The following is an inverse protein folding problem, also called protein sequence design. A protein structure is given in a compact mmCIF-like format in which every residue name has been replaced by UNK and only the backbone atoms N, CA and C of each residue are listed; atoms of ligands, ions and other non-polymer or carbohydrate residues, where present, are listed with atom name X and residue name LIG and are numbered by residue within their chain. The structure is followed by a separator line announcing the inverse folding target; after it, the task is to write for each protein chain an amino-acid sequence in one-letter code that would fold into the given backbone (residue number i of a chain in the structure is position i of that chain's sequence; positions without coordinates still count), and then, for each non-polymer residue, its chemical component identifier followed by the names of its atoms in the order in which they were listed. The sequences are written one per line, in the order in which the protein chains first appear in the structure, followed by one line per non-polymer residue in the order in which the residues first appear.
data_IF_009221107482
#
_entry.id   IF_009221107482
#
_cell.length_a   1.000
_cell.length_b   1.000
_cell.length_c   1.000
_cell.angle_alpha   90.00
_cell.angle_beta   90.00
_cell.angle_gamma   90.00
#
_symmetry.space_group_name_H-M   'P 1'
#
loop_
_entity.id
_entity.type
_entity.pdbx_description
1 polymer ?
#
# COMPACT_ATOMS: atom_id res chain seq x y z
N UNK A 1 5.60 7.58 17.04
CA UNK A 1 4.53 6.58 17.28
C UNK A 1 5.27 4.96 17.78
N UNK A 2 5.93 4.64 16.67
CA UNK A 2 6.32 3.56 16.37
C UNK A 2 8.03 3.21 17.39
N UNK A 3 8.54 4.37 17.64
CA UNK A 3 9.71 4.01 18.71
C UNK A 3 9.18 4.01 20.02
N UNK A 4 8.32 4.15 20.18
CA UNK A 4 7.73 3.74 22.14
C UNK A 4 7.37 2.32 21.88
N UNK A 5 7.33 1.89 20.86
CA UNK A 5 6.32 0.59 20.74
C UNK A 5 8.47 -0.23 20.94
N UNK A 6 8.99 0.64 20.40
CA UNK A 6 11.12 0.03 20.05
C UNK A 6 10.84 -0.49 18.56
N UNK A 7 10.17 -0.16 17.91
CA UNK A 7 9.91 -0.37 16.34
C UNK A 7 10.66 0.56 15.46
N UNK A 8 11.92 0.74 14.96
CA UNK A 8 12.48 1.69 14.23
C UNK A 8 11.81 1.72 12.61
N UNK A 9 11.74 2.69 11.95
CA UNK A 9 11.22 3.12 10.73
C UNK A 9 11.64 2.38 9.70
N UNK A 10 11.67 1.93 8.65
CA UNK A 10 12.12 1.44 7.48
C UNK A 10 12.81 -0.35 8.01
N UNK A 11 13.07 -0.28 9.08
CA UNK A 11 13.37 -2.38 9.27
C UNK A 11 12.88 -2.60 9.80
N UNK A 12 11.63 -2.10 11.35
CA UNK A 12 10.39 -2.77 11.82
C UNK A 12 9.30 -1.95 11.42
N UNK A 13 8.79 -1.60 10.71
CA UNK A 13 7.66 -0.43 10.07
C UNK A 13 8.10 -0.19 8.73
N UNK A 14 7.27 -0.88 8.09
CA UNK A 14 7.16 -0.59 6.19
C UNK A 14 6.11 -0.82 5.69
N UNK A 15 5.96 -0.42 4.39
CA UNK A 15 4.90 -0.58 3.36
C UNK A 15 5.70 -0.70 2.11
N UNK A 16 4.84 -1.87 1.66
CA UNK A 16 5.51 -2.64 0.33
C UNK A 16 4.39 -2.05 -0.70
N UNK A 17 4.26 -1.09 -1.89
CA UNK A 17 3.13 -1.01 -2.97
C UNK A 17 3.76 -2.10 -3.86
N UNK A 18 3.19 -3.17 -4.72
CA UNK A 18 2.77 -3.88 -5.72
C UNK A 18 1.74 -3.33 -6.97
N UNK A 19 2.14 -3.96 -8.42
CA UNK A 19 0.88 -3.48 -8.77
C UNK A 19 -0.79 -3.93 -8.66
N UNK A 20 -0.92 -4.70 -7.76
CA UNK A 20 -1.96 -5.24 -7.42
C UNK A 20 -2.30 -5.02 -5.62
N UNK A 21 -1.39 -5.07 -4.79
CA UNK A 21 -1.59 -4.75 -3.31
C UNK A 21 -0.52 -3.87 -2.49
N UNK A 22 -1.08 -3.49 -1.80
CA UNK A 22 -0.04 -3.15 -0.38
C UNK A 22 -0.06 -3.71 0.53
N UNK A 23 1.37 -3.95 1.23
CA UNK A 23 1.55 -4.93 2.27
C UNK A 23 2.20 -3.74 3.26
N UNK A 24 1.57 -3.45 4.30
CA UNK A 24 1.89 -3.08 5.71
C UNK A 24 2.60 -4.24 6.73
N UNK A 25 3.41 -4.11 7.19
CA UNK A 25 4.43 -4.44 8.26
C UNK A 25 4.83 -4.03 8.86
N UNK A 26 4.72 -4.84 10.43
CA UNK A 26 5.40 -4.19 11.72
C UNK A 26 6.15 -5.25 12.05
N UNK A 27 7.09 -5.36 12.22
CA UNK A 27 7.72 -6.39 13.44
C UNK A 27 7.73 -5.85 14.47
N UNK A 28 7.29 -6.20 15.92
CA UNK A 28 7.58 -5.68 17.15
C UNK A 28 8.89 -6.52 17.34
N UNK A 29 9.97 -5.67 18.43
CA UNK A 29 11.01 -6.43 19.16
C UNK A 29 10.84 -7.46 20.60
N UNK A 30 9.65 -6.51 20.86
CA UNK A 30 8.95 -6.96 22.02
C UNK A 30 7.33 -7.34 22.28
N UNK A 31 6.84 -8.06 21.54
CA UNK A 31 5.64 -8.65 21.26
C UNK A 31 4.73 -8.59 23.01
N UNK A 32 4.86 -8.19 23.89
CA UNK A 32 4.27 -7.99 25.26
C UNK A 32 2.57 -7.40 24.42
N UNK A 33 1.35 -7.86 25.56
CA UNK A 33 0.10 -7.51 25.02
C UNK A 33 -0.25 -6.04 24.78
N UNK A 34 0.65 -5.19 25.70
CA UNK A 34 0.43 -3.79 25.64
C UNK A 34 1.01 -3.30 24.27
N UNK A 35 2.29 -3.45 23.44
CA UNK A 35 3.11 -3.15 22.54
C UNK A 35 2.17 -3.65 21.36
N UNK A 36 1.20 -5.15 21.12
CA UNK A 36 0.58 -5.81 20.70
C UNK A 36 -0.87 -4.84 20.36
N UNK A 37 -1.52 -4.30 21.24
CA UNK A 37 -2.69 -3.50 21.58
C UNK A 37 -2.72 -2.26 20.89
N UNK A 38 -1.39 -2.00 21.34
CA UNK A 38 -1.13 -0.35 20.82
C UNK A 38 -0.98 -0.29 19.16
N UNK A 39 -0.41 -1.35 18.68
CA UNK A 39 0.30 -1.42 17.16
C UNK A 39 -1.48 -1.95 16.89
N UNK A 40 -2.05 -2.77 16.96
CA UNK A 40 -3.25 -2.89 16.30
C UNK A 40 -4.83 -1.70 16.29
N UNK A 41 -4.60 -1.27 17.25
CA UNK A 41 -5.24 0.02 17.24
C UNK A 41 -4.48 1.34 16.06
N UNK A 42 -3.55 1.53 15.80
CA UNK A 42 -2.67 2.20 15.48
C UNK A 42 -2.78 1.54 13.73
N UNK A 43 -2.54 -0.11 13.68
CA UNK A 43 -2.72 -0.32 12.24
C UNK A 43 -4.20 -0.13 11.99
N UNK A 44 -5.74 -0.07 12.57
CA UNK A 44 -6.85 -0.45 12.53
C UNK A 44 -7.16 1.22 11.93
N UNK A 45 -6.29 2.39 13.07
CA UNK A 45 -6.98 4.05 12.18
C UNK A 45 -6.38 3.55 11.09
N UNK A 46 -5.04 3.59 10.47
CA UNK A 46 -4.16 3.52 8.96
C UNK A 46 -5.14 3.15 8.00
N UNK A 47 -6.01 1.90 8.26
CA UNK A 47 -6.58 1.22 7.04
C UNK A 47 -8.11 1.57 7.76
N UNK A 48 -8.58 2.26 8.53
CA UNK A 48 -10.48 2.78 8.25
C UNK A 48 -10.97 3.96 8.34
N UNK A 49 -9.19 4.91 8.44
CA UNK A 49 -9.41 6.05 8.66
C UNK A 49 -8.13 7.29 8.92
N UNK A 50 -7.14 7.11 7.65
CA UNK A 50 -6.25 8.10 7.74
C UNK A 50 -7.03 9.61 7.79
N UNK A 51 -6.03 9.96 8.71
CA UNK A 51 -6.06 12.17 8.09
C UNK A 51 -5.11 12.02 6.80
N UNK A 52 -5.64 12.38 5.55
CA UNK A 52 -5.21 12.56 4.00
C UNK A 52 -5.20 14.13 4.19
N UNK A 53 -4.95 15.04 5.08
CA UNK A 53 -4.93 16.57 5.01
C UNK A 53 -4.17 17.22 3.16
N UNK A 54 -4.94 17.97 2.31
CA UNK A 54 -3.86 18.45 1.79
C UNK A 54 -2.09 19.04 2.20
N UNK A 55 -2.56 19.46 3.18
CA UNK A 55 -0.89 19.64 3.50
C UNK A 55 0.33 18.43 3.55
N UNK A 56 -0.42 17.78 3.90
CA UNK A 56 0.79 16.56 4.30
C UNK A 56 0.64 15.69 2.82
N UNK A 57 -0.14 15.72 1.87
CA UNK A 57 -0.37 15.62 0.54
C UNK A 57 0.45 16.38 -0.12
N UNK A 58 0.87 17.53 0.30
CA UNK A 58 1.99 18.37 -0.97
C UNK A 58 3.08 18.05 -0.07
N UNK A 59 3.41 17.78 1.22
CA UNK A 59 4.60 17.76 2.09
C UNK A 59 5.14 16.22 1.17
N UNK A 60 4.40 15.10 1.25
CA UNK A 60 4.60 13.96 0.57
C UNK A 60 5.09 13.50 -0.77
N UNK A 61 4.18 14.73 -1.51
CA UNK A 61 4.30 14.52 -2.65
C UNK A 61 5.75 15.29 -3.40
N UNK A 62 5.99 15.77 -2.44
CA UNK A 62 7.90 16.48 -2.81
C UNK A 62 8.68 15.09 -2.68
N UNK A 63 8.84 14.49 -1.32
CA UNK A 63 9.26 13.37 -0.94
C UNK A 63 9.33 12.72 -2.16
N UNK A 64 8.19 11.70 -2.75
CA UNK A 64 8.00 11.43 -3.38
C UNK A 64 8.29 11.01 -4.57
N UNK A 65 8.14 13.09 -5.40
CA UNK A 65 9.00 13.48 -6.10
C UNK A 65 10.51 13.27 -6.32
N UNK A 66 11.25 13.49 -5.16
CA UNK A 66 12.48 13.48 -5.29
C UNK A 66 12.71 11.73 -5.54
N UNK A 67 12.08 11.06 -4.97
CA UNK A 67 12.17 9.48 -4.87
C UNK A 67 12.19 9.25 -6.06
N UNK A 68 10.95 9.37 -7.03
CA UNK A 68 10.83 8.84 -8.18
C UNK A 68 11.95 9.65 -9.20
N UNK A 69 12.59 10.75 -9.03
CA UNK A 69 14.35 11.19 -9.70
C UNK A 69 14.94 10.57 -9.46
N UNK A 70 15.64 10.09 -8.33
CA UNK A 70 16.58 9.08 -7.63
C UNK A 70 16.37 8.04 -8.84
N UNK A 71 15.38 7.37 -8.35
CA UNK A 71 15.23 5.78 -9.30
C UNK A 71 15.82 5.63 -10.63
N UNK A 72 15.17 7.25 -11.48
CA UNK A 72 15.39 6.99 -12.92
C UNK A 72 16.60 6.98 -13.61
N UNK A 73 17.29 5.57 -13.68
CA UNK A 73 18.21 5.38 -13.72
C UNK A 73 18.07 4.57 -15.17
N UNK A 74 19.54 4.13 -15.35
CA UNK A 74 19.21 3.15 -16.94
C UNK A 74 18.28 1.50 -16.36
N UNK A 75 18.40 1.34 -15.48
CA UNK A 75 17.97 -0.05 -14.86
C UNK A 75 15.89 -0.05 -14.78
N UNK A 76 15.66 1.20 -14.43
CA UNK A 76 14.36 1.56 -14.30
C UNK A 76 14.03 1.67 -15.75
N UNK A 77 14.68 2.58 -16.52
CA UNK A 77 14.52 2.68 -18.10
C UNK A 77 14.17 1.23 -18.64
N UNK A 78 15.04 0.57 -18.46
CA UNK A 78 15.10 -1.00 -18.71
C UNK A 78 14.09 -2.06 -18.23
N UNK A 79 13.78 -1.79 -17.36
CA UNK A 79 12.53 -2.24 -16.64
C UNK A 79 11.17 -2.26 -17.10
N UNK A 80 10.99 -0.81 -17.05
CA UNK A 80 9.83 -0.21 -17.81
C UNK A 80 9.66 -0.84 -18.94
N UNK A 81 10.48 -0.30 -19.98
CA UNK A 81 10.66 -1.01 -21.50
C UNK A 81 10.10 -2.69 -21.43
N UNK A 82 10.99 -3.61 -20.76
CA UNK A 82 10.41 -4.31 -20.72
C UNK A 82 9.14 -4.87 -20.32
N UNK A 83 8.60 -4.39 -19.30
CA UNK A 83 7.26 -3.65 -18.55
C UNK A 83 6.40 -3.87 -19.99
N UNK A 84 6.24 -3.09 -20.60
CA UNK A 84 5.75 -2.41 -21.96
C UNK A 84 5.44 -3.78 -22.99
N UNK A 85 6.64 -4.37 -22.99
CA UNK A 85 6.91 -5.37 -23.88
C UNK A 85 6.20 -6.86 -23.56
N UNK A 86 6.01 -7.08 -22.27
CA UNK A 86 5.50 -8.25 -22.01
C UNK A 86 4.06 -8.28 -20.97
N UNK A 87 4.23 -7.00 -20.80
CA UNK A 87 2.56 -6.83 -20.49
C UNK A 87 1.77 -6.02 -21.44
N UNK A 88 2.19 -6.00 -23.09
CA UNK A 88 1.55 -4.59 -23.84
C UNK A 88 -0.09 -5.73 -24.07
N UNK A 89 -0.61 -4.53 -23.83
CA UNK A 89 -2.36 -4.89 -23.98
C UNK A 89 -2.46 -4.87 -22.20
N UNK A 90 -2.15 -4.62 -21.37
CA UNK A 90 -2.43 -5.05 -20.13
C UNK A 90 -2.08 -3.96 -19.16
N UNK A 91 -3.26 -3.44 -18.35
CA UNK A 91 -3.05 -2.65 -17.55
C UNK A 91 -1.23 -2.47 -16.49
N UNK A 92 -1.01 -3.62 -16.40
CA UNK A 92 0.31 -3.58 -15.68
C UNK A 92 1.24 -2.90 -16.30
N UNK A 93 1.43 -2.90 -17.53
CA UNK A 93 2.43 -2.81 -18.72
C UNK A 93 2.47 -1.01 -17.91
N UNK A 94 1.63 -0.19 -17.24
CA UNK A 94 2.12 1.16 -17.04
C UNK A 94 1.66 1.68 -15.45
N UNK A 95 2.00 0.34 -15.16
CA UNK A 95 1.25 0.78 -13.25
C UNK A 95 2.58 0.38 -12.48
N UNK A 96 3.53 1.08 -12.77
CA UNK A 96 4.69 1.52 -12.32
C UNK A 96 4.12 1.90 -10.67
N UNK A 97 4.68 1.27 -9.28
CA UNK A 97 4.31 1.46 -7.96
C UNK A 97 3.93 2.96 -7.60
N UNK A 98 5.23 3.76 -8.02
CA UNK A 98 5.79 4.84 -7.70
C UNK A 98 5.03 5.92 -8.49
N UNK A 99 4.55 5.57 -9.62
CA UNK A 99 3.97 6.42 -10.31
C UNK A 99 4.69 7.11 -11.40
N UNK A 100 4.39 8.25 -11.83
CA UNK A 100 4.60 9.31 -12.65
C UNK A 100 4.89 10.49 -12.27
N UNK A 101 5.55 11.56 -12.45
CA UNK A 101 5.62 12.89 -12.31
C UNK A 101 4.59 13.61 -12.59
N UNK A 102 3.86 13.40 -13.59
CA UNK A 102 2.24 14.12 -13.61
C UNK A 102 1.42 13.63 -13.44
N UNK A 103 1.06 12.36 -12.45
CA UNK A 103 0.24 11.70 -12.15
C UNK A 103 0.32 12.29 -10.22
N UNK A 104 1.38 12.27 -9.94
CA UNK A 104 1.78 12.94 -8.39
C UNK A 104 1.18 14.26 -8.70
N UNK A 105 1.88 14.72 -9.77
CA UNK A 105 1.59 17.02 -9.43
C UNK A 105 0.26 16.95 -9.47
N UNK A 106 -0.55 15.78 -9.81
CA UNK A 106 -1.96 16.04 -10.22
C UNK A 106 -3.26 15.04 -8.78
N UNK A 107 -1.90 14.51 -7.43
CA UNK A 107 -2.51 13.93 -6.85
C UNK A 107 -2.88 14.80 -5.69
N UNK A 108 -4.29 14.83 -5.24
CA UNK A 108 -4.97 16.16 -4.21
C UNK A 108 -5.54 15.21 -3.23
N UNK A 109 -5.71 15.38 -1.56
CA UNK A 109 -6.44 14.95 -0.47
C UNK A 109 -7.88 14.20 -0.82
N UNK A 110 -8.66 14.87 -1.91
CA UNK A 110 -9.64 14.34 -2.84
C UNK A 110 -9.45 13.03 -3.62
N UNK A 111 -8.54 12.95 -4.41
CA UNK A 111 -8.01 11.64 -4.85
C UNK A 111 -7.84 10.54 -4.32
N UNK A 112 -6.86 10.91 -3.61
CA UNK A 112 -6.21 10.05 -2.14
C UNK A 112 -7.42 9.53 -1.61
N UNK A 113 -8.11 10.19 -0.91
CA UNK A 113 -9.67 9.72 -0.03
C UNK A 113 -10.02 8.80 -1.10
N UNK A 114 -10.56 9.08 -2.25
CA UNK A 114 -11.92 8.30 -2.78
C UNK A 114 -10.75 7.13 -3.84
N UNK A 115 -9.39 7.11 -3.43
CA UNK A 115 -8.85 5.71 -3.33
C UNK A 115 -8.45 4.74 -2.60
N UNK A 116 -8.37 5.15 -1.41
CA UNK A 116 -8.60 4.91 0.21
C UNK A 116 -10.13 4.12 0.38
N UNK A 117 -10.47 5.11 0.06
CA UNK A 117 -12.14 4.43 0.43
C UNK A 117 -13.04 3.54 -0.53
N UNK A 118 -12.43 3.16 -1.57
CA UNK A 118 -12.55 2.02 -2.44
C UNK A 118 -11.90 1.40 -2.21
N UNK A 119 -10.55 0.84 -1.89
CA UNK A 119 -10.18 0.14 -1.95
C UNK A 119 -9.41 -0.51 -0.46
N UNK A 120 -9.41 0.64 0.56
CA UNK A 120 -9.00 0.05 1.86
C UNK A 120 -10.46 -0.48 2.63
N UNK A 121 -10.78 -1.70 2.50
CA UNK A 121 -12.42 -2.04 2.67
C UNK A 121 -11.66 -3.34 3.72
N UNK A 122 -12.50 -3.83 4.65
CA UNK A 122 -12.51 -5.14 5.47
C UNK A 122 -12.41 -6.22 4.39
N UNK A 123 -13.43 -6.20 3.13
CA UNK A 123 -13.66 -7.20 2.50
C UNK A 123 -12.40 -7.14 1.37
N UNK A 124 -11.51 -6.32 1.60
CA UNK A 124 -10.47 -6.18 0.29
C UNK A 124 -9.29 -6.63 1.28
N UNK A 125 -9.09 -7.04 2.45
CA UNK A 125 -8.34 -6.91 3.57
C UNK A 125 -8.10 -8.25 3.99
N UNK A 126 -6.23 -8.91 3.90
CA UNK A 126 -6.41 -10.04 5.17
C UNK A 126 -5.24 -9.27 6.09
N UNK A 127 -5.77 -9.60 7.25
CA UNK A 127 -4.80 -9.19 8.54
C UNK A 127 -4.05 -10.67 9.22
N UNK A 128 -2.40 -11.07 8.83
CA UNK A 128 -1.75 -11.61 9.20
C UNK A 128 -1.32 -11.53 10.50
N UNK A 129 -1.04 -12.19 11.59
CA UNK A 129 -0.28 -12.22 12.82
C UNK A 129 0.30 -13.14 13.10
N UNK A 130 1.99 -13.09 13.35
CA UNK A 130 2.73 -13.93 13.79
C UNK A 130 3.95 -14.02 14.91
N UNK A 131 4.52 -14.95 15.11
CA UNK A 131 5.19 -14.68 16.87
C UNK A 131 5.06 -15.32 17.71
N UNK A 132 6.06 -15.15 18.84
CA UNK A 132 5.81 -16.12 20.18
C UNK A 132 4.68 -15.39 20.95
N UNK A 133 3.55 -15.60 20.72
CA UNK A 133 2.33 -15.22 21.53
C UNK A 133 1.25 -16.58 21.17
N UNK A 134 0.19 -16.28 22.26
CA UNK A 134 -1.09 -17.09 21.63
C UNK A 134 -2.20 -16.50 21.11
N UNK A 135 -2.30 -17.32 19.56
CA UNK A 135 -3.22 -17.45 18.40
C UNK A 135 -4.83 -16.75 18.94
N UNK A 136 -5.37 -17.30 20.23
CA UNK A 136 -6.16 -16.93 20.81
C UNK A 136 -6.44 -15.07 21.06
N UNK A 137 -4.98 -14.76 21.60
CA UNK A 137 -4.83 -13.53 21.93
C UNK A 137 -5.02 -12.85 20.82
N UNK A 138 -4.14 -13.11 19.72
CA UNK A 138 -4.36 -12.46 17.81
C UNK A 138 -5.24 -12.20 17.32
N UNK A 139 -6.08 -13.38 17.92
CA UNK A 139 -7.66 -13.35 17.13
C UNK A 139 -8.79 -12.04 17.94
N UNK A 140 -8.43 -12.33 19.75
CA UNK A 140 -9.16 -11.32 20.13
C UNK A 140 -8.86 -9.81 19.52
N UNK A 141 -7.45 -9.53 19.55
CA UNK A 141 -6.86 -8.01 19.15
C UNK A 141 -7.40 -7.45 17.67
N UNK A 142 -7.52 -8.61 17.23
CA UNK A 142 -7.89 -8.02 15.45
C UNK A 142 -9.63 -7.93 15.80
N UNK A 143 -10.01 -8.81 15.97
CA UNK A 143 -11.69 -9.03 16.57
C UNK A 143 -12.00 -7.29 16.73
N UNK A 144 -11.27 -7.22 18.09
CA UNK A 144 -11.33 -6.00 19.35
C UNK A 144 -11.27 -4.67 18.31
N UNK A 145 -10.32 -4.73 17.01
CA UNK A 145 -9.92 -3.14 16.18
C UNK A 145 -10.38 -3.43 14.81
N UNK A 146 -11.04 -4.43 14.37
CA UNK A 146 -11.24 -4.52 13.04
C UNK A 146 -12.61 -4.83 12.88
N UNK A 147 -13.34 -5.55 13.91
CA UNK A 147 -15.24 -5.78 13.43
C UNK A 147 -15.80 -4.71 13.65
N UNK A 148 -15.88 -3.52 13.81
CA UNK A 148 -15.98 -2.15 13.18
C UNK A 148 -16.07 -1.49 12.12
N UNK A 149 -14.98 -1.96 11.80
CA UNK A 149 -14.31 -1.29 9.82
C UNK A 149 -15.59 -1.98 8.95
N UNK A 150 -16.09 -0.76 8.33
CA UNK A 150 -17.16 -0.94 7.26
C UNK A 150 -16.57 0.17 6.31
N UNK A 151 -16.81 -0.78 5.17
CA UNK A 151 -16.65 0.01 3.66
C UNK A 151 -17.21 1.20 3.47
N UNK A 152 -16.11 2.54 3.35
CA UNK A 152 -16.63 3.44 3.03
C UNK A 152 -17.76 3.35 1.75
N UNK A 153 -16.62 3.55 0.58
CA UNK A 153 -17.71 3.21 -0.82
C UNK A 153 -18.59 1.99 -0.70
N UNK A 154 -19.44 2.48 -1.10
CA UNK A 154 -21.04 1.34 -1.82
C UNK A 154 -20.38 0.67 -2.50
N UNK A 155 -21.00 -0.45 -2.36
CA UNK A 155 -21.07 -1.88 -3.88
C UNK A 155 -20.15 -3.02 -3.34
N UNK A 156 -19.88 -3.79 -4.13
CA UNK A 156 -18.88 -4.97 -3.82
C UNK A 156 -17.84 -4.32 -4.07
N UNK A 157 -16.66 -5.20 -3.84
CA UNK A 157 -14.85 -5.36 -4.14
C UNK A 157 -14.97 -4.68 -5.58
N UNK A 158 -13.73 -3.62 -5.62
CA UNK A 158 -13.76 -3.62 -7.04
C UNK A 158 -12.98 -4.56 -7.61
N UNK A 159 -13.44 -4.97 -8.95
CA UNK A 159 -12.55 -6.15 -9.59
C UNK A 159 -11.51 -5.36 -10.60
N UNK A 160 -10.17 -6.09 -10.40
CA UNK A 160 -8.97 -5.35 -11.47
C UNK A 160 -9.18 -6.25 -12.23
N UNK A 161 -9.57 -6.41 -13.64
CA UNK A 161 -8.96 -6.98 -14.69
C UNK A 161 -8.05 -6.31 -15.07
N UNK A 162 -6.93 -7.41 -15.53
CA UNK A 162 -5.33 -7.30 -15.52
C UNK A 162 -5.09 -7.73 -16.96
N UNK A 163 -6.18 -7.58 -17.88
CA UNK A 163 -6.57 -7.63 -19.07
C UNK A 163 -5.49 -9.34 -19.02
N UNK A 164 -5.59 -9.60 -21.03
CA UNK A 164 -4.45 -10.14 -21.43
C UNK A 164 -3.32 -10.02 -22.30
N UNK A 165 -2.82 -10.25 -22.52
CA UNK A 165 -1.02 -9.74 -23.13
C UNK A 165 -1.62 -9.47 -24.39
N UNK A 166 -1.35 -8.89 -25.38
CA UNK A 166 -1.24 -8.61 -26.97
C UNK A 166 -0.30 -9.01 -27.71
N UNK A 167 -0.48 -10.03 -28.01
CA UNK A 167 1.20 -10.75 -28.87
C UNK A 167 1.49 -9.40 -29.79
N UNK A 168 2.22 -8.68 -29.62
CA UNK A 168 3.20 -7.89 -30.56
C UNK A 168 3.98 -8.55 -31.38
N UNK A 169 3.80 -8.42 -32.79
CA UNK A 169 4.64 -9.16 -33.54
C UNK A 169 6.41 -9.00 -33.12
N UNK A 170 7.35 -9.47 -33.49
CA UNK A 170 8.62 -10.05 -33.35
C UNK A 170 8.68 -8.74 -33.46
N UNK A 171 9.26 -7.68 -32.80
CA UNK A 171 10.39 -6.61 -33.28
C UNK A 171 11.80 -7.01 -33.49
N UNK A 172 12.49 -7.50 -34.75
CA UNK A 172 13.60 -7.63 -34.20
C UNK A 172 14.41 -6.40 -34.94
N UNK A 173 15.13 -6.01 -33.67
CA UNK A 173 16.39 -4.68 -33.83
C UNK A 173 17.40 -5.30 -33.70
#
# INVERSE_FOLDING_TARGET
VWQRLGATFGNDSNAITSPTQTVYKLDLPNAGFPALNESMKILSGMMSGPTISAAEVDAERRTVSAEAREQDGAQVRIADAASKLFYAGQPLADRSPIGNLDSLAKATSASLRGFHDRWYRPDNTVIAMSGDGDPVVFAQLISKYFSDWKPVAAGPVPSVDLGRPTPTAPTTS
#
